data_IF_899999292409
#
_entry.id   IF_899999292409
#
_cell.length_a   1.000
_cell.length_b   1.000
_cell.length_c   1.000
_cell.angle_alpha   90.00
_cell.angle_beta   90.00
_cell.angle_gamma   90.00
#
_symmetry.space_group_name_H-M   'P 1'
#
loop_
_entity.id
_entity.type
_entity.pdbx_description
1 polymer ?
#
# COMPACT_ATOMS: atom_id res chain seq x y z
N UNK A 1 -38.99 14.25 -8.14
CA UNK A 1 -38.95 13.54 -6.54
C UNK A 1 -38.09 12.62 -7.20
N UNK A 2 -36.35 12.63 -6.73
CA UNK A 2 -35.46 11.90 -6.77
C UNK A 2 -36.25 10.29 -6.75
N UNK A 3 -35.89 9.32 -7.74
CA UNK A 3 -36.33 8.08 -7.47
C UNK A 3 -35.15 7.51 -6.45
N UNK A 4 -35.23 7.45 -5.05
CA UNK A 4 -34.07 6.82 -4.26
C UNK A 4 -34.17 4.77 -4.63
N UNK A 5 -33.63 5.17 -5.68
CA UNK A 5 -33.35 3.68 -5.94
C UNK A 5 -32.52 2.79 -4.77
N UNK A 6 -31.84 3.24 -3.84
CA UNK A 6 -31.12 2.50 -2.52
C UNK A 6 -32.45 1.66 -1.54
N UNK A 7 -33.91 2.69 -1.62
CA UNK A 7 -35.27 2.35 -1.05
C UNK A 7 -35.47 0.98 -1.21
N UNK A 8 -35.09 0.05 -2.85
CA UNK A 8 -35.78 -0.91 -3.50
C UNK A 8 -35.05 -2.35 -3.01
N UNK A 9 -33.48 -1.57 -2.49
CA UNK A 9 -32.87 -2.94 -2.11
C UNK A 9 -33.31 -3.49 -1.09
N UNK A 10 -33.23 -5.13 -0.83
CA UNK A 10 -33.70 -5.28 0.59
C UNK A 10 -32.64 -5.30 1.64
N UNK A 11 -33.37 -5.13 2.95
CA UNK A 11 -32.22 -4.67 3.66
C UNK A 11 -31.65 -5.89 4.26
N UNK A 12 -31.62 -7.17 4.08
CA UNK A 12 -30.74 -7.89 4.30
C UNK A 12 -29.64 -8.09 3.24
N UNK A 13 -29.98 -7.67 1.96
CA UNK A 13 -29.07 -7.56 0.82
C UNK A 13 -27.76 -6.55 1.17
N UNK A 14 -28.84 -5.23 1.77
CA UNK A 14 -27.91 -4.49 1.93
C UNK A 14 -26.58 -4.68 3.34
N UNK A 15 -26.95 -5.59 4.31
CA UNK A 15 -26.53 -6.06 5.75
C UNK A 15 -26.03 -7.16 4.99
N UNK A 16 -26.02 -7.43 4.17
CA UNK A 16 -24.76 -8.94 4.28
C UNK A 16 -23.94 -8.80 2.64
N UNK A 17 -24.27 -7.97 1.91
CA UNK A 17 -23.33 -8.31 0.74
C UNK A 17 -22.81 -6.39 0.25
N UNK A 18 -23.61 -5.88 0.80
CA UNK A 18 -23.32 -4.46 0.55
C UNK A 18 -22.13 -3.44 1.95
N UNK A 19 -22.78 -4.05 3.11
CA UNK A 19 -21.98 -3.10 3.83
C UNK A 19 -21.98 -4.02 5.26
N UNK A 20 -21.24 -5.74 5.20
CA UNK A 20 -21.18 -6.40 6.35
C UNK A 20 -20.31 -6.02 7.92
N UNK A 21 -19.75 -5.00 7.15
CA UNK A 21 -18.67 -4.68 7.59
C UNK A 21 -19.04 -3.83 9.06
N UNK A 22 -20.42 -3.26 8.80
CA UNK A 22 -21.05 -2.49 9.72
C UNK A 22 -21.49 -3.08 10.83
N UNK A 23 -22.57 -4.08 10.20
CA UNK A 23 -23.59 -5.46 11.01
C UNK A 23 -22.42 -6.78 11.77
N UNK A 24 -21.52 -7.10 11.18
CA UNK A 24 -20.90 -8.01 11.48
C UNK A 24 -19.39 -7.60 12.18
N UNK A 25 -19.27 -8.65 13.08
CA UNK A 25 -17.83 -8.48 13.70
C UNK A 25 -16.69 -8.90 12.68
N UNK A 26 -15.84 -7.67 11.94
CA UNK A 26 -14.60 -8.27 11.30
C UNK A 26 -13.16 -9.01 11.98
N UNK A 27 -13.12 -9.80 11.60
CA UNK A 27 -12.17 -10.25 11.92
C UNK A 27 -11.00 -9.48 12.20
N UNK A 28 -10.35 -10.47 13.65
CA UNK A 28 -9.71 -9.74 14.60
C UNK A 28 -8.22 -9.17 13.96
N UNK A 29 -7.54 -9.94 13.07
CA UNK A 29 -6.25 -10.08 12.74
C UNK A 29 -6.44 -8.66 11.51
N UNK A 30 -7.95 -8.39 10.64
CA UNK A 30 -8.25 -7.20 9.82
C UNK A 30 -7.72 -6.02 11.00
N UNK A 31 -8.99 -6.29 11.74
CA UNK A 31 -9.18 -5.24 12.55
C UNK A 31 -7.43 -4.54 12.86
N UNK A 32 -6.46 -5.70 13.33
CA UNK A 32 -5.23 -5.67 13.91
C UNK A 32 -4.70 -5.10 13.29
N UNK A 33 -4.44 -5.39 11.95
CA UNK A 33 -4.21 -4.99 10.67
C UNK A 33 -4.21 -3.19 10.10
N UNK A 34 -5.47 -2.69 9.93
CA UNK A 34 -5.73 -1.75 10.14
C UNK A 34 -5.41 -0.39 11.54
N UNK A 35 -5.56 -1.09 12.41
CA UNK A 35 -4.51 -0.37 13.57
C UNK A 35 -3.01 -0.34 14.06
N UNK A 36 -2.61 -1.10 13.05
CA UNK A 36 -0.77 -1.26 12.97
C UNK A 36 -0.90 -0.37 11.85
N UNK A 37 -1.43 -0.40 11.07
CA UNK A 37 -1.47 0.75 9.75
C UNK A 37 -1.12 2.11 10.30
N UNK A 38 -2.31 2.29 10.98
CA UNK A 38 -2.81 3.97 11.39
C UNK A 38 -1.97 4.33 12.75
N UNK A 39 -1.35 3.47 13.37
CA UNK A 39 -0.13 3.51 14.62
C UNK A 39 1.28 3.58 13.73
N UNK A 40 1.41 2.84 12.91
CA UNK A 40 2.70 2.74 12.61
C UNK A 40 2.70 3.67 11.26
N UNK A 41 2.07 3.98 9.98
CA UNK A 41 1.95 4.97 9.41
C UNK A 41 2.47 6.46 10.06
N UNK A 42 1.47 6.96 11.48
CA UNK A 42 1.99 7.89 12.23
C UNK A 42 3.57 8.44 12.45
N UNK A 43 3.91 6.82 13.29
CA UNK A 43 5.50 6.88 13.47
C UNK A 43 6.21 7.33 12.19
N UNK A 44 6.04 6.59 11.31
CA UNK A 44 6.89 6.92 9.88
C UNK A 44 6.91 8.52 9.42
N UNK A 45 5.28 8.88 9.52
CA UNK A 45 5.46 10.34 9.18
C UNK A 45 5.91 11.17 10.08
N UNK A 46 5.94 11.31 11.78
CA UNK A 46 6.78 12.09 12.22
C UNK A 46 8.40 11.88 11.86
N UNK A 47 8.62 10.70 12.05
CA UNK A 47 10.24 10.64 11.69
C UNK A 47 10.80 11.29 10.74
N UNK A 48 10.19 10.91 9.33
CA UNK A 48 9.93 11.63 7.49
C UNK A 48 9.96 12.58 7.70
N UNK A 49 9.05 13.48 7.91
CA UNK A 49 8.43 14.75 8.13
C UNK A 49 8.90 15.78 9.15
N UNK A 50 9.82 15.38 10.47
CA UNK A 50 10.57 16.39 11.09
C UNK A 50 11.92 16.44 10.52
N UNK A 51 12.62 15.77 10.01
CA UNK A 51 13.83 15.69 9.44
C UNK A 51 13.94 15.64 7.83
N UNK A 52 13.39 14.77 7.38
CA UNK A 52 12.90 14.59 5.80
C UNK A 52 12.10 15.06 5.08
N UNK A 53 11.86 14.39 3.98
CA UNK A 53 10.65 14.82 3.42
C UNK A 53 9.89 13.99 2.90
N UNK A 54 8.54 13.95 2.16
CA UNK A 54 7.61 12.74 1.94
C UNK A 54 8.56 12.10 0.92
N UNK A 55 9.14 12.60 -0.28
CA UNK A 55 9.51 12.03 -0.97
C UNK A 55 10.95 11.10 -0.89
N UNK A 56 11.54 11.30 0.12
CA UNK A 56 12.61 10.30 1.14
C UNK A 56 12.07 8.83 1.54
N UNK A 57 10.58 9.24 1.96
CA UNK A 57 9.93 8.34 2.51
C UNK A 57 9.48 7.61 1.48
N UNK A 58 9.59 8.22 0.15
CA UNK A 58 9.02 7.48 -1.21
C UNK A 58 9.53 6.70 -2.09
N UNK A 59 10.78 7.00 -1.42
CA UNK A 59 12.19 6.04 -2.22
C UNK A 59 12.63 5.31 -1.26
N UNK A 60 12.53 5.47 -0.23
CA UNK A 60 12.53 4.29 0.83
C UNK A 60 12.06 3.53 0.45
N UNK A 61 10.65 3.19 0.66
CA UNK A 61 9.43 2.66 0.14
C UNK A 61 9.26 1.72 -0.97
N UNK A 62 10.00 2.34 -1.80
CA UNK A 62 10.08 2.00 -3.64
C UNK A 62 11.52 0.91 -3.46
N UNK A 63 12.34 1.41 -2.57
CA UNK A 63 13.67 0.27 -2.25
C UNK A 63 13.18 -1.22 -1.41
N UNK A 64 12.65 -0.96 -0.68
CA UNK A 64 12.28 -1.93 0.27
C UNK A 64 11.44 -2.87 -0.76
N UNK A 65 10.31 -2.29 -1.46
CA UNK A 65 9.86 -3.21 -2.33
C UNK A 65 10.71 -3.87 -3.44
N UNK A 66 11.40 -2.96 -3.71
CA UNK A 66 12.13 -3.91 -4.92
C UNK A 66 14.01 -4.60 -4.23
N UNK A 67 13.56 -4.92 -2.87
CA UNK A 67 14.40 -6.05 -2.18
C UNK A 67 15.86 -5.13 -1.97
N UNK A 68 15.79 -4.31 -1.96
CA UNK A 68 17.32 -3.72 -1.88
C UNK A 68 18.58 -3.78 -2.40
N UNK A 69 18.05 -4.77 -3.93
CA UNK A 69 19.07 -5.19 -4.86
C UNK A 69 19.61 -4.13 -5.59
N UNK A 70 19.92 -3.02 -5.23
CA UNK A 70 20.44 -2.35 -6.16
C UNK A 70 21.83 -2.31 -6.61
N UNK A 71 22.30 -3.46 -5.78
CA UNK A 71 23.83 -4.18 -6.15
C UNK A 71 23.94 -5.58 -6.76
N UNK A 72 22.49 -6.09 -7.41
CA UNK A 72 22.29 -7.35 -8.12
C UNK A 72 22.39 -7.39 -9.82
N UNK A 73 23.26 -7.28 -10.46
CA UNK A 73 23.57 -6.81 -12.25
C UNK A 73 21.83 -7.05 -12.87
N UNK A 74 20.87 -7.86 -11.93
CA UNK A 74 19.34 -8.18 -12.25
C UNK A 74 18.37 -7.49 -11.99
N UNK A 75 18.51 -6.51 -12.97
CA UNK A 75 17.44 -5.68 -12.70
C UNK A 75 15.68 -5.90 -13.38
N UNK A 76 15.49 -7.18 -13.72
CA UNK A 76 14.91 -8.05 -14.27
C UNK A 76 14.10 -8.74 -12.73
N UNK A 77 15.21 -9.10 -11.64
CA UNK A 77 14.65 -9.79 -10.34
C UNK A 77 14.15 -8.56 -9.47
N UNK A 78 14.65 -7.48 -9.21
CA UNK A 78 14.61 -6.38 -8.86
C UNK A 78 12.51 -5.67 -8.83
N UNK A 79 12.57 -5.75 -10.41
CA UNK A 79 11.19 -5.17 -10.99
C UNK A 79 10.19 -6.60 -10.55
N UNK A 80 10.65 -7.64 -10.43
CA UNK A 80 9.48 -8.59 -10.20
C UNK A 80 9.21 -8.60 -8.83
N UNK A 81 10.17 -8.45 -7.83
CA UNK A 81 9.92 -8.44 -6.55
C UNK A 81 9.04 -7.08 -6.63
N UNK A 82 8.84 -6.04 -7.05
CA UNK A 82 8.28 -5.43 -7.18
C UNK A 82 6.23 -5.39 -7.63
N UNK A 83 6.78 -6.05 -8.35
CA UNK A 83 5.23 -6.69 -9.17
C UNK A 83 4.65 -7.64 -8.12
N UNK A 84 5.23 -8.01 -7.28
CA UNK A 84 4.93 -9.33 -6.35
C UNK A 84 4.53 -8.51 -5.22
N UNK A 85 4.62 -7.33 -4.51
CA UNK A 85 3.67 -6.36 -3.87
C UNK A 85 2.68 -6.06 -4.45
N UNK A 86 2.97 -5.74 -5.85
CA UNK A 86 1.42 -4.84 -6.16
C UNK A 86 0.43 -5.37 -6.09
N UNK A 87 0.51 -6.63 -7.05
CA UNK A 87 -0.03 -8.14 -7.51
C UNK A 87 -0.97 -8.50 -5.81
N UNK A 88 -0.71 -8.06 -4.45
CA UNK A 88 -1.43 -7.96 -3.05
C UNK A 88 -2.94 -6.98 -3.33
N UNK A 89 -2.73 -6.61 -4.26
CA UNK A 89 -3.95 -5.49 -5.15
C UNK A 89 -4.60 -6.04 -5.58
N UNK A 90 -6.29 -6.37 -5.71
CA UNK A 90 -6.66 -7.67 -6.45
C UNK A 90 -6.81 -6.68 -8.68
N UNK A 91 -6.53 -5.49 -8.16
CA UNK A 91 -6.56 -4.92 -9.92
C UNK A 91 -5.37 -5.20 -10.60
N UNK A 92 -4.28 -4.95 -9.92
CA UNK A 92 -2.50 -5.58 -10.04
C UNK A 92 -3.03 -7.38 -10.81
N UNK A 93 -3.31 -8.12 -9.83
CA UNK A 93 -3.20 -9.58 -9.99
C UNK A 93 -3.98 -9.71 -11.22
N UNK A 94 -4.73 -9.39 -11.56
CA UNK A 94 -5.50 -9.50 -12.97
C UNK A 94 -5.00 -9.00 -14.29
N UNK A 95 -3.91 -8.08 -14.06
CA UNK A 95 -3.05 -7.00 -15.18
C UNK A 95 -2.47 -8.01 -15.73
N UNK A 96 -2.46 -7.47 -16.99
CA UNK A 96 -1.15 -8.24 -17.82
C UNK A 96 0.20 -7.70 -17.34
N UNK A 97 0.98 -8.98 -17.43
CA UNK A 97 2.61 -8.14 -17.02
C UNK A 97 2.99 -6.86 -17.66
N UNK A 98 2.88 -6.56 -18.79
CA UNK A 98 3.26 -5.83 -19.66
C UNK A 98 2.59 -4.29 -19.34
N UNK A 99 1.75 -4.40 -18.58
CA UNK A 99 0.97 -3.34 -17.98
C UNK A 99 1.41 -3.23 -16.64
N UNK A 100 1.47 -3.83 -15.55
CA UNK A 100 1.93 -3.66 -14.55
C UNK A 100 3.74 -3.00 -14.60
N UNK A 101 4.61 -3.43 -15.76
CA UNK A 101 5.73 -2.71 -15.67
C UNK A 101 5.61 -1.09 -16.55
N UNK A 102 4.82 -1.05 -17.51
CA UNK A 102 4.53 0.32 -17.69
C UNK A 102 4.14 0.60 -16.79
N UNK A 103 2.90 0.74 -15.82
CA UNK A 103 2.38 1.62 -14.88
C UNK A 103 3.22 1.79 -13.73
N UNK A 104 4.50 0.89 -13.19
CA UNK A 104 5.41 1.17 -12.48
C UNK A 104 6.40 2.25 -13.02
N UNK A 105 6.65 2.13 -14.74
CA UNK A 105 7.52 3.30 -14.91
C UNK A 105 7.05 4.27 -14.84
N UNK A 106 5.85 4.66 -15.30
CA UNK A 106 5.40 5.82 -15.21
C UNK A 106 4.76 6.95 -14.21
N UNK A 107 4.14 5.74 -13.29
CA UNK A 107 3.64 5.84 -11.59
C UNK A 107 5.22 6.53 -10.82
N UNK A 108 5.85 5.28 -10.86
CA UNK A 108 7.04 5.39 -10.07
C UNK A 108 8.25 5.74 -10.35
N UNK A 109 8.80 5.81 -11.82
CA UNK A 109 9.74 6.32 -12.23
C UNK A 109 10.02 7.76 -12.57
N UNK A 110 9.25 7.66 -13.76
CA UNK A 110 8.98 9.11 -14.42
C UNK A 110 8.42 10.29 -13.84
N UNK A 111 7.03 9.64 -12.89
CA UNK A 111 6.63 10.84 -12.26
C UNK A 111 6.33 10.60 -11.01
N UNK A 112 7.55 10.83 -10.36
CA UNK A 112 7.65 10.48 -8.58
C UNK A 112 7.17 11.68 -8.01
N UNK A 113 7.27 12.99 -8.32
CA UNK A 113 7.19 14.16 -7.44
C UNK A 113 5.46 14.44 -7.69
N UNK A 114 4.39 13.64 -8.04
CA UNK A 114 3.08 13.97 -8.28
C UNK A 114 2.30 12.98 -7.03
N UNK A 115 1.82 13.30 -6.40
CA UNK A 115 0.54 12.60 -5.47
C UNK A 115 1.46 11.58 -4.73
N UNK A 116 2.38 12.44 -4.26
CA UNK A 116 3.67 11.41 -3.15
C UNK A 116 2.77 10.94 -2.24
N UNK A 117 2.23 11.18 -0.82
CA UNK A 117 1.77 10.96 -0.55
C UNK A 117 0.40 9.72 -0.53
N UNK A 118 -0.25 9.82 -1.79
CA UNK A 118 -0.98 8.57 -2.34
C UNK A 118 -0.12 7.88 -2.98
N UNK A 119 1.07 7.96 -3.18
CA UNK A 119 1.67 6.28 -3.49
C UNK A 119 2.76 5.99 -2.05
N UNK A 120 2.90 6.56 -1.33
CA UNK A 120 2.95 6.09 0.09
C UNK A 120 2.38 5.30 0.65
N UNK A 121 1.19 6.06 0.56
CA UNK A 121 -0.17 5.37 1.67
C UNK A 121 -0.81 4.13 0.75
N UNK A 122 -0.56 4.10 -0.49
CA UNK A 122 -0.92 2.88 -1.36
C UNK A 122 0.14 1.71 -1.56
N UNK A 123 2.01 2.21 -1.17
CA UNK A 123 2.24 0.86 -1.39
C UNK A 123 2.78 0.72 0.58
N UNK A 124 2.31 1.58 1.24
CA UNK A 124 2.83 1.06 2.65
C UNK A 124 1.55 0.16 2.85
N UNK A 125 0.14 0.46 2.44
CA UNK A 125 -1.21 -0.07 2.65
C UNK A 125 -0.79 -1.82 1.87
N UNK A 126 -0.23 -2.13 1.35
CA UNK A 126 0.00 -3.18 0.09
C UNK A 126 1.12 -4.33 1.64
N UNK A 127 1.54 -3.51 2.16
CA UNK A 127 3.06 -4.14 3.28
C UNK A 127 2.27 -4.97 4.72
N UNK A 128 2.70 -6.12 4.42
CA UNK A 128 2.23 -6.80 6.01
C UNK A 128 2.34 -5.92 7.22
N UNK A 129 1.79 -5.94 8.16
CA UNK A 129 2.34 -5.70 9.46
C UNK A 129 3.61 -6.21 10.03
N UNK A 130 4.21 -7.47 9.57
CA UNK A 130 5.52 -8.00 9.76
C UNK A 130 6.55 -7.41 8.40
N UNK A 131 6.02 -6.66 7.53
CA UNK A 131 6.94 -5.81 6.63
C UNK A 131 6.97 -4.95 7.17
N UNK A 132 5.72 -3.95 7.68
CA UNK A 132 5.97 -2.54 8.00
C UNK A 132 6.92 -2.53 9.48
N UNK A 133 6.72 -3.40 10.33
CA UNK A 133 8.07 -3.61 11.12
C UNK A 133 9.73 -3.90 11.00
N UNK A 134 9.63 -4.52 9.69
CA UNK A 134 10.48 -4.96 8.76
C UNK A 134 11.54 -3.27 8.73
N UNK A 135 10.11 -3.00 7.56
CA UNK A 135 10.63 -1.37 7.30
C UNK A 135 11.28 -0.64 8.08
N UNK A 136 10.27 -0.46 9.35
CA UNK A 136 10.62 0.33 10.31
C UNK A 136 12.64 0.07 11.14
N UNK A 137 12.73 -1.14 11.16
CA UNK A 137 13.84 -1.78 11.54
C UNK A 137 14.89 -1.11 10.73
N UNK A 138 14.64 -1.57 9.69
CA UNK A 138 15.40 -1.17 8.50
C UNK A 138 16.04 0.14 8.32
N UNK A 139 14.64 1.02 8.41
CA UNK A 139 14.99 2.67 7.37
C UNK A 139 15.15 3.10 8.89
N UNK A 140 14.46 2.94 9.50
CA UNK A 140 14.41 4.58 11.02
C UNK A 140 15.66 3.75 12.30
N UNK A 141 14.95 2.38 12.87
CA UNK A 141 15.76 2.20 14.13
C UNK A 141 17.36 2.23 13.46
N UNK A 142 17.79 1.32 12.63
CA UNK A 142 18.74 0.87 12.30
C UNK A 142 20.00 2.26 12.06
N UNK A 143 19.23 3.30 11.58
CA UNK A 143 20.04 4.06 11.60
C UNK A 143 20.24 5.55 12.37
N UNK A 144 19.39 5.21 13.71
CA UNK A 144 19.93 6.11 15.14
C UNK A 144 21.12 5.19 15.65
#
# INVERSE_FOLDING_TARGET
>A
MENKLWKKIPTDVFINNIIPYTYQKQHDDLLNDIRNFTFVYRIIKNYYFFDLNEYCLLVDLVSFCTNHLCNDSNINRSKMSFINFLERNIIFKKMPLDKKFEYIKLKFYFNLHSKTEMKIKFLFGLLTPFERARFINEYIIIYE
#
